data_IF_929091116168
#
_entry.id   IF_929091116168
#
_cell.length_a   1.000
_cell.length_b   1.000
_cell.length_c   1.000
_cell.angle_alpha   90.00
_cell.angle_beta   90.00
_cell.angle_gamma   90.00
#
_symmetry.space_group_name_H-M   'P 1'
#
loop_
_entity.id
_entity.type
_entity.pdbx_description
1 polymer ?
#
# COMPACT_ATOMS: atom_id res chain seq x y z
N UNK A 1 -59.29 31.44 -23.14
CA UNK A 1 -58.75 31.50 -21.99
C UNK A 1 -58.57 30.13 -20.84
N UNK A 2 -57.92 29.94 -20.51
CA UNK A 2 -58.08 28.82 -18.78
C UNK A 2 -58.49 27.75 -18.89
N UNK A 3 -57.85 26.60 -19.08
CA UNK A 3 -57.10 25.90 -17.95
C UNK A 3 -57.25 25.41 -16.50
N UNK A 4 -57.48 24.13 -16.61
CA UNK A 4 -57.00 23.22 -15.68
C UNK A 4 -56.78 21.58 -16.11
N UNK A 5 -55.68 21.40 -16.30
CA UNK A 5 -55.08 20.63 -15.01
C UNK A 5 -55.52 19.59 -14.69
N UNK A 6 -55.12 18.07 -15.41
CA UNK A 6 -55.07 16.87 -14.54
C UNK A 6 -53.89 16.74 -14.02
N UNK A 7 -53.69 17.15 -13.04
CA UNK A 7 -52.39 16.74 -11.53
C UNK A 7 -52.30 15.25 -11.91
N UNK A 8 -50.43 14.70 -11.95
CA UNK A 8 -50.03 13.62 -12.13
C UNK A 8 -50.94 12.44 -11.47
N UNK A 9 -50.85 10.95 -11.44
CA UNK A 9 -50.37 9.90 -11.14
C UNK A 9 -49.30 10.08 -10.67
N UNK A 10 -49.82 9.69 -9.04
CA UNK A 10 -48.77 9.84 -7.65
C UNK A 10 -49.04 8.80 -6.49
N UNK A 11 -49.89 7.29 -7.54
CA UNK A 11 -50.00 6.32 -6.67
C UNK A 11 -49.27 4.73 -6.83
N UNK A 12 -48.86 5.14 -8.05
CA UNK A 12 -48.28 3.93 -8.74
C UNK A 12 -46.75 3.47 -8.30
N UNK A 13 -45.57 3.98 -7.75
CA UNK A 13 -44.08 4.31 -8.43
C UNK A 13 -44.19 4.03 -6.94
N UNK A 14 -44.23 3.75 -5.91
CA UNK A 14 -43.12 3.22 -4.42
C UNK A 14 -43.89 1.99 -3.89
N UNK A 15 -45.01 1.35 -4.74
CA UNK A 15 -44.88 0.03 -4.29
C UNK A 15 -44.19 -1.00 -4.54
N UNK A 16 -43.73 -0.88 -5.81
CA UNK A 16 -42.75 -1.66 -6.97
C UNK A 16 -41.47 -1.68 -6.49
N UNK A 17 -40.88 -0.82 -6.20
CA UNK A 17 -39.65 -0.48 -5.51
C UNK A 17 -39.48 -1.20 -3.96
N UNK A 18 -40.35 -1.32 -3.56
CA UNK A 18 -40.21 -1.59 -1.86
C UNK A 18 -40.29 -3.30 -2.07
N UNK A 19 -41.23 -3.83 -3.08
CA UNK A 19 -41.68 -5.33 -3.23
C UNK A 19 -40.30 -5.66 -3.88
N UNK A 20 -39.53 -4.89 -5.09
CA UNK A 20 -38.45 -5.83 -5.56
C UNK A 20 -37.10 -5.84 -4.64
N UNK A 21 -37.20 -4.70 -3.99
CA UNK A 21 -36.36 -5.01 -2.96
C UNK A 21 -36.29 -5.95 -1.98
N UNK A 22 -37.46 -6.42 -1.25
CA UNK A 22 -37.86 -7.41 -0.74
C UNK A 22 -37.46 -8.92 -1.52
N UNK A 23 -38.47 -8.82 -2.52
CA UNK A 23 -37.87 -9.89 -3.21
C UNK A 23 -36.25 -10.27 -3.87
N UNK A 24 -35.94 -9.29 -3.89
CA UNK A 24 -33.97 -9.41 -4.04
C UNK A 24 -33.67 -9.85 -2.47
N UNK A 25 -33.82 -9.58 -1.70
CA UNK A 25 -33.44 -9.70 -0.17
C UNK A 25 -33.60 -11.00 -0.19
N UNK A 26 -35.21 -11.60 -0.36
CA UNK A 26 -35.42 -13.02 -0.03
C UNK A 26 -35.18 -13.81 -0.99
N UNK A 27 -34.49 -13.53 -2.68
CA UNK A 27 -34.13 -14.04 -3.45
C UNK A 27 -32.06 -14.74 -2.91
N UNK A 28 -31.31 -13.59 -2.41
CA UNK A 28 -30.26 -13.47 -2.00
C UNK A 28 -30.19 -14.06 -0.54
N UNK A 29 -31.02 -14.14 0.22
CA UNK A 29 -30.79 -15.50 1.70
C UNK A 29 -31.20 -16.27 1.23
N UNK A 30 -31.95 -16.94 0.04
CA UNK A 30 -32.22 -18.01 -0.03
C UNK A 30 -30.96 -18.85 -0.99
N UNK A 31 -30.59 -18.18 -1.99
CA UNK A 31 -29.29 -18.47 -2.64
C UNK A 31 -27.99 -18.81 -1.75
N UNK A 32 -27.87 -17.96 -0.62
CA UNK A 32 -26.54 -18.10 0.42
C UNK A 32 -27.17 -19.57 1.69
N UNK A 33 -28.02 -19.63 1.90
CA UNK A 33 -28.63 -20.52 2.43
C UNK A 33 -28.51 -22.25 1.70
N UNK A 34 -29.15 -22.42 0.29
CA UNK A 34 -29.62 -23.54 -0.02
C UNK A 34 -27.92 -24.03 -0.95
N UNK A 35 -27.13 -22.80 -1.16
CA UNK A 35 -25.57 -23.10 -1.96
C UNK A 35 -24.53 -22.80 -1.16
N UNK A 36 -24.34 -23.51 0.38
CA UNK A 36 -22.86 -22.64 0.80
C UNK A 36 -22.13 -22.58 -0.15
N UNK A 37 -21.15 -23.79 -1.04
CA UNK A 37 -20.46 -24.04 -2.07
C UNK A 37 -20.20 -22.90 -3.64
N UNK A 38 -21.52 -21.69 -3.16
CA UNK A 38 -21.30 -20.42 -4.24
C UNK A 38 -20.71 -19.57 -3.42
N UNK A 39 -20.51 -19.19 -2.02
CA UNK A 39 -20.16 -18.57 -0.96
C UNK A 39 -18.60 -19.13 -0.73
N UNK A 40 -18.68 -20.18 -0.33
CA UNK A 40 -17.01 -20.71 -0.64
C UNK A 40 -16.65 -20.81 -1.88
N UNK A 41 -17.48 -20.11 -3.00
CA UNK A 41 -16.45 -20.73 -4.33
C UNK A 41 -16.03 -18.65 -4.48
N UNK A 42 -17.00 -17.77 -3.97
CA UNK A 42 -16.61 -16.57 -3.94
C UNK A 42 -15.32 -16.01 -3.28
N UNK A 43 -15.37 -16.77 -1.64
CA UNK A 43 -14.69 -16.17 -0.86
C UNK A 43 -12.72 -17.10 -1.53
N UNK A 44 -13.09 -18.15 -1.78
CA UNK A 44 -11.73 -18.89 -2.64
C UNK A 44 -11.58 -17.57 -4.06
N UNK A 45 -12.06 -17.11 -4.54
CA UNK A 45 -11.60 -16.01 -5.78
C UNK A 45 -11.02 -15.31 -5.28
N UNK A 46 -11.84 -14.13 -4.14
CA UNK A 46 -11.27 -12.87 -3.18
C UNK A 46 -9.99 -13.39 -2.50
N UNK A 47 -9.85 -14.75 -2.11
CA UNK A 47 -8.30 -15.15 -1.40
C UNK A 47 -7.43 -14.61 -2.41
N UNK A 48 -7.91 -15.74 -4.38
CA UNK A 48 -6.67 -16.00 -4.79
C UNK A 48 -6.72 -13.87 -5.53
N UNK A 49 -6.99 -13.17 -5.62
CA UNK A 49 -7.34 -11.87 -6.00
C UNK A 49 -6.09 -11.14 -4.82
N UNK A 50 -6.52 -11.41 -3.69
CA UNK A 50 -5.83 -10.69 -2.32
C UNK A 50 -3.96 -11.43 -2.32
N UNK A 51 -3.73 -12.71 -2.90
CA UNK A 51 -2.94 -13.35 -3.07
C UNK A 51 -1.97 -12.29 -3.83
N UNK A 52 -2.94 -12.80 -5.12
CA UNK A 52 -2.17 -12.17 -6.33
C UNK A 52 -1.71 -10.48 -6.22
N UNK A 53 -2.21 -9.57 -5.35
CA UNK A 53 -1.95 -8.14 -5.19
C UNK A 53 -0.91 -8.32 -4.04
N UNK A 54 -0.98 -9.03 -3.39
CA UNK A 54 0.37 -9.23 -2.29
C UNK A 54 1.34 -9.28 -3.00
N UNK A 55 1.64 -10.55 -3.81
CA UNK A 55 2.55 -10.91 -5.15
C UNK A 55 3.06 -9.47 -5.48
N UNK A 56 2.25 -9.14 -6.14
CA UNK A 56 2.47 -7.60 -7.07
C UNK A 56 3.22 -6.39 -6.06
N UNK A 57 2.63 -6.24 -4.93
CA UNK A 57 3.25 -5.73 -3.79
C UNK A 57 4.50 -5.84 -2.95
N UNK A 58 5.02 -7.14 -2.79
CA UNK A 58 6.33 -7.99 -2.32
C UNK A 58 7.02 -7.66 -3.95
N UNK A 59 6.61 -7.65 -5.49
CA UNK A 59 7.62 -7.51 -6.11
C UNK A 59 8.18 -5.93 -6.34
N UNK A 60 7.33 -5.12 -6.25
CA UNK A 60 7.15 -3.41 -6.34
C UNK A 60 8.58 -3.28 -5.24
N UNK A 61 8.38 -3.76 -3.37
CA UNK A 61 8.98 -3.68 -2.80
C UNK A 61 10.30 -3.85 -3.00
N UNK A 62 10.74 -5.11 -3.88
CA UNK A 62 11.55 -6.00 -3.91
C UNK A 62 12.12 -5.06 -5.03
N UNK A 63 11.98 -4.29 -5.95
CA UNK A 63 12.82 -3.50 -7.11
C UNK A 63 13.03 -2.27 -6.39
N UNK A 64 11.95 -1.92 -5.71
CA UNK A 64 12.61 -0.18 -4.62
C UNK A 64 14.10 -0.60 -4.08
N UNK A 65 13.53 -1.59 -3.07
CA UNK A 65 14.99 -2.16 -2.45
C UNK A 65 15.90 -2.45 -3.09
N UNK A 66 16.25 -2.69 -4.21
CA UNK A 66 17.17 -2.54 -5.08
C UNK A 66 17.61 -1.68 -5.78
N UNK A 67 16.75 -0.74 -6.61
CA UNK A 67 17.13 0.51 -6.61
C UNK A 67 17.30 1.69 -5.87
N UNK A 68 16.75 1.52 -4.58
CA UNK A 68 17.55 2.19 -2.92
C UNK A 68 18.99 1.54 -2.95
N UNK A 69 19.51 0.39 -2.73
CA UNK A 69 20.29 -0.91 -3.00
C UNK A 69 21.69 0.18 -3.87
N UNK A 70 20.95 0.44 -5.10
CA UNK A 70 21.85 0.65 -6.11
C UNK A 70 22.55 2.31 -6.43
N UNK A 71 20.74 3.10 -5.68
CA UNK A 71 21.45 4.73 -5.64
C UNK A 71 22.36 4.72 -4.41
N UNK A 72 22.17 4.06 -3.48
CA UNK A 72 23.58 4.08 -2.43
C UNK A 72 24.76 3.74 -2.80
N UNK A 73 24.90 2.74 -3.72
CA UNK A 73 26.26 2.27 -3.91
C UNK A 73 26.64 3.99 -4.84
N UNK A 74 26.22 4.09 -5.60
CA UNK A 74 26.39 4.92 -6.67
C UNK A 74 26.27 6.48 -6.41
N UNK A 75 25.67 7.11 -5.18
CA UNK A 75 25.80 8.36 -4.46
C UNK A 75 26.35 7.68 -2.94
N UNK A 76 28.00 7.73 -2.98
CA UNK A 76 28.47 7.43 -1.28
C UNK A 76 28.50 8.62 -0.26
N UNK A 77 27.58 10.00 -0.89
CA UNK A 77 27.18 10.80 0.16
C UNK A 77 25.78 10.47 0.65
N UNK A 78 24.76 9.22 0.23
CA UNK A 78 23.56 8.80 0.70
C UNK A 78 24.22 8.21 2.44
N UNK A 79 24.63 6.80 2.14
CA UNK A 79 25.75 6.40 2.87
C UNK A 79 25.93 7.17 3.93
N UNK A 80 26.71 8.56 3.88
CA UNK A 80 26.89 9.64 4.88
C UNK A 80 25.72 10.61 5.25
N UNK A 81 24.59 10.85 4.53
CA UNK A 81 23.41 11.09 4.94
C UNK A 81 22.38 10.40 5.66
N UNK A 82 22.60 9.28 5.18
CA UNK A 82 21.97 8.15 6.74
C UNK A 82 22.49 7.84 7.75
N UNK A 83 24.07 8.40 7.84
CA UNK A 83 24.49 7.87 9.30
C UNK A 83 24.31 9.65 9.89
N UNK A 84 24.42 10.43 9.55
CA UNK A 84 24.00 11.68 9.75
C UNK A 84 22.77 12.44 10.45
N UNK A 85 21.57 11.08 9.94
CA UNK A 85 20.54 11.53 9.98
C UNK A 85 20.07 11.26 11.26
N UNK A 86 20.94 10.09 11.84
CA UNK A 86 20.63 9.18 13.24
C UNK A 86 20.08 8.22 13.40
N UNK A 87 19.39 7.58 14.18
CA UNK A 87 18.80 6.37 14.53
C UNK A 87 17.83 5.79 13.99
N UNK A 88 16.33 6.80 14.03
CA UNK A 88 15.15 6.18 13.37
C UNK A 88 15.29 6.05 11.78
N UNK A 89 16.08 6.83 11.57
CA UNK A 89 16.22 6.51 9.53
C UNK A 89 16.74 5.44 9.04
N UNK A 90 17.90 5.10 10.10
CA UNK A 90 18.87 4.10 9.88
C UNK A 90 18.42 2.82 9.91
N UNK A 91 17.28 2.68 11.39
CA UNK A 91 16.56 1.50 11.62
C UNK A 91 15.29 1.33 10.32
N UNK A 92 14.84 2.21 9.83
CA UNK A 92 13.85 1.95 8.60
C UNK A 92 14.71 1.40 7.51
N UNK A 93 15.82 2.71 7.56
CA UNK A 93 16.74 1.41 6.06
C UNK A 93 17.66 0.04 6.45
N UNK A 94 18.03 -0.05 7.65
CA UNK A 94 18.28 -1.78 8.33
C UNK A 94 17.39 -2.86 7.99
N UNK A 95 15.84 -2.05 7.86
CA UNK A 95 15.10 -3.43 7.87
C UNK A 95 14.83 -3.56 6.11
N UNK A 96 14.97 -2.57 5.45
CA UNK A 96 14.79 -2.72 3.86
C UNK A 96 16.03 -2.67 3.08
N UNK A 97 17.29 -3.08 3.43
CA UNK A 97 18.38 -2.89 2.51
C UNK A 97 18.69 -4.61 2.58
N UNK A 98 19.88 -4.81 1.62
CA UNK A 98 20.32 -5.58 1.41
C UNK A 98 21.89 -5.58 1.76
N UNK A 99 22.44 -6.88 2.55
CA UNK A 99 23.59 -7.15 3.07
C UNK A 99 24.28 -6.45 2.90
N UNK A 100 24.90 -6.33 1.40
CA UNK A 100 25.58 -5.66 0.88
C UNK A 100 25.99 -4.11 1.14
N UNK A 101 24.26 -3.55 1.05
CA UNK A 101 23.78 -1.86 0.72
C UNK A 101 24.06 -1.72 2.40
N UNK A 102 24.19 -2.55 3.33
CA UNK A 102 24.10 -2.78 4.65
C UNK A 102 25.29 -2.45 5.04
N UNK A 103 26.58 -3.31 4.54
CA UNK A 103 28.20 -3.29 4.96
C UNK A 103 28.65 -2.02 4.54
N UNK A 104 27.60 -1.13 3.09
CA UNK A 104 28.97 -0.01 2.57
C UNK A 104 27.72 0.71 3.79
N UNK A 105 26.87 1.01 4.11
CA UNK A 105 26.81 2.23 5.10
C UNK A 105 27.72 2.20 6.05
N UNK A 106 27.82 1.01 7.03
CA UNK A 106 28.39 1.44 7.90
C UNK A 106 29.51 1.43 7.86
N UNK A 107 30.55 1.20 6.37
CA UNK A 107 31.80 1.35 5.98
C UNK A 107 32.10 3.18 5.95
N UNK A 108 30.88 3.58 5.00
CA UNK A 108 31.38 5.03 4.42
C UNK A 108 30.60 6.04 4.99
N UNK A 109 29.77 5.90 6.18
CA UNK A 109 29.29 7.39 7.25
C UNK A 109 30.35 7.65 7.98
N UNK A 110 30.66 7.34 8.68
CA UNK A 110 32.11 7.85 9.38
C UNK A 110 33.13 8.75 8.63
N UNK A 111 33.40 8.45 7.04
CA UNK A 111 34.12 9.42 6.35
C UNK A 111 32.88 10.65 5.68
N UNK A 112 31.72 9.60 5.37
CA UNK A 112 30.98 10.90 5.07
C UNK A 112 29.78 11.66 5.91
N UNK A 113 29.94 11.61 7.56
CA UNK A 113 29.44 12.63 8.11
C UNK A 113 30.02 13.99 8.23
N UNK A 114 31.71 13.84 8.18
CA UNK A 114 32.41 14.97 8.24
C UNK A 114 32.34 16.04 6.82
N UNK A 115 32.40 14.98 5.48
CA UNK A 115 31.63 15.49 4.53
C UNK A 115 29.96 16.42 4.10
N UNK A 116 29.25 15.82 4.94
CA UNK A 116 28.06 16.45 4.61
C UNK A 116 27.95 17.27 6.20
N UNK A 117 29.04 17.60 6.63
CA UNK A 117 29.16 18.99 7.79
C UNK A 117 29.69 20.20 6.97
N UNK A 118 30.18 20.17 6.03
CA UNK A 118 30.81 21.21 5.28
C UNK A 118 29.87 21.88 4.65
N UNK A 119 29.70 23.09 4.63
CA UNK A 119 28.75 24.11 4.35
C UNK A 119 28.15 24.18 2.88
N UNK A 120 29.53 23.50 2.18
CA UNK A 120 29.02 23.45 1.08
C UNK A 120 28.71 22.18 0.26
N UNK A 121 28.76 21.08 0.87
CA UNK A 121 28.36 19.85 0.69
C UNK A 121 26.65 19.75 1.23
N UNK A 122 26.10 20.55 2.02
CA UNK A 122 25.13 20.47 3.17
C UNK A 122 23.88 20.14 2.65
N UNK A 123 23.63 21.41 1.20
CA UNK A 123 21.88 21.36 0.51
C UNK A 123 22.49 19.87 -0.46
N UNK A 124 23.47 19.48 -0.46
CA UNK A 124 23.51 18.31 -1.92
C UNK A 124 23.12 16.59 -0.61
N UNK A 125 23.73 16.85 0.60
CA UNK A 125 23.56 15.66 1.27
C UNK A 125 21.92 15.60 1.99
N UNK A 126 21.42 17.06 1.78
CA UNK A 126 19.91 17.20 2.14
C UNK A 126 19.11 16.68 0.96
N UNK A 127 19.51 16.64 -0.04
CA UNK A 127 19.04 16.56 -1.31
C UNK A 127 18.59 14.59 -1.30
N UNK A 128 19.94 14.47 -1.03
CA UNK A 128 19.90 12.67 -0.98
C UNK A 128 19.41 12.20 -0.42
N UNK A 129 19.57 12.87 1.52
CA UNK A 129 18.72 12.38 2.71
C UNK A 129 17.09 12.40 1.65
N UNK A 130 16.43 13.24 1.29
CA UNK A 130 15.41 13.38 1.17
C UNK A 130 14.66 12.54 -0.03
N UNK A 131 15.94 11.99 -1.25
CA UNK A 131 15.66 10.94 -1.95
C UNK A 131 15.05 9.26 -1.52
N UNK A 132 16.59 9.47 -0.57
CA UNK A 132 15.96 8.30 0.04
C UNK A 132 15.30 8.07 1.46
N UNK A 133 14.75 9.12 2.20
CA UNK A 133 13.85 9.07 2.82
C UNK A 133 12.53 8.74 2.07
N UNK A 134 12.35 9.29 0.63
CA UNK A 134 11.28 9.07 -0.34
C UNK A 134 11.25 7.41 -0.76
N UNK A 135 12.36 6.83 -0.77
CA UNK A 135 12.52 5.37 -0.68
C UNK A 135 11.77 4.24 0.23
N UNK A 136 12.42 4.95 1.43
CA UNK A 136 11.96 4.48 2.89
C UNK A 136 10.79 4.68 3.15
N UNK A 137 10.12 5.42 2.99
CA UNK A 137 8.60 6.06 3.21
C UNK A 137 7.95 5.31 1.90
N UNK A 138 8.29 4.70 1.25
CA UNK A 138 7.56 3.64 0.34
C UNK A 138 7.38 2.71 0.41
N UNK A 139 8.35 1.71 0.90
CA UNK A 139 8.80 0.55 0.95
C UNK A 139 7.99 0.51 2.48
N UNK A 140 7.86 1.23 3.34
CA UNK A 140 7.05 1.29 4.84
C UNK A 140 5.41 0.83 4.40
N UNK A 141 5.15 2.20 3.17
CA UNK A 141 3.75 1.82 2.75
C UNK A 141 4.00 0.62 2.03
N UNK A 142 4.57 -0.34 1.52
CA UNK A 142 4.43 -1.48 0.61
C UNK A 142 4.63 -2.53 1.78
N UNK A 143 5.37 -2.57 3.00
CA UNK A 143 5.06 -3.11 3.89
C UNK A 143 3.63 -3.55 4.44
N UNK A 144 3.31 -1.74 4.58
CA UNK A 144 1.64 -2.09 5.47
C UNK A 144 0.68 -2.41 4.51
N UNK A 145 0.78 -2.21 3.16
CA UNK A 145 -0.49 -2.76 2.47
C UNK A 145 -0.61 -4.28 2.68
N UNK A 146 0.53 -5.03 2.26
CA UNK A 146 0.98 -6.46 2.57
C UNK A 146 0.39 -7.08 4.09
N UNK A 147 0.68 -6.22 5.05
CA UNK A 147 0.65 -6.66 6.29
C UNK A 147 -1.42 -6.37 6.12
N UNK A 148 -2.07 -5.79 5.53
CA UNK A 148 -3.44 -5.40 5.77
C UNK A 148 -4.15 -6.42 4.62
N UNK A 149 -3.36 -6.58 3.51
CA UNK A 149 -4.12 -7.95 2.71
C UNK A 149 -3.49 -9.17 3.37
N UNK A 150 -2.91 -9.91 4.28
CA UNK A 150 -2.33 -10.87 4.92
C UNK A 150 -3.79 -11.02 5.98
N UNK A 151 -3.92 -9.83 6.73
CA UNK A 151 -5.05 -9.86 7.58
C UNK A 151 -6.18 -9.99 6.71
N UNK A 152 -6.61 -9.47 5.56
CA UNK A 152 -8.32 -9.65 4.75
C UNK A 152 -8.12 -11.29 4.42
N UNK A 153 -6.95 -11.54 3.85
CA UNK A 153 -7.25 -13.39 3.72
C UNK A 153 -7.27 -14.25 5.08
N UNK A 154 -6.15 -13.93 6.34
CA UNK A 154 -6.77 -14.32 7.36
C UNK A 154 -8.32 -14.36 7.72
N UNK A 155 -8.85 -13.31 7.53
CA UNK A 155 -10.25 -13.37 7.84
C UNK A 155 -11.03 -14.06 7.24
N UNK A 156 -10.96 -13.67 5.60
CA UNK A 156 -11.72 -14.49 5.09
C UNK A 156 -11.68 -16.02 4.99
N UNK A 157 -10.17 -16.79 5.32
CA UNK A 157 -10.04 -18.06 6.10
C UNK A 157 -10.66 -18.70 6.75
N UNK A 158 -11.76 -17.79 7.79
CA UNK A 158 -12.52 -18.07 9.22
C UNK A 158 -13.45 -18.02 8.64
#
# INVERSE_FOLDING_TARGET
>A
MQNTSITHSDKLHFVSLQKIKNTLFGFTLFLTCFHPSLVFAQYNYEIQQLQQLRADYQLQMKNLQTEMGTYMITNPKASAAVLASGVGFAGILSKNLNGTAKVVIAGVGLIGVNHCLDANNRQHCATVFANLNSYATQLNNYDEQINLIDQQINYLQR
#
